data_IF_564306022096
#
_entry.id   IF_564306022096
#
_cell.length_a   1.000
_cell.length_b   1.000
_cell.length_c   1.000
_cell.angle_alpha   90.00
_cell.angle_beta   90.00
_cell.angle_gamma   90.00
#
_symmetry.space_group_name_H-M   'P 1'
#
loop_
_entity.id
_entity.type
_entity.pdbx_description
1 polymer ?
#
# COMPACT_ATOMS: atom_id res chain seq x y z
N UNK A 1 -9.68 11.04 -19.40
CA UNK A 1 -9.25 10.05 -20.66
C UNK A 1 -7.82 10.75 -21.06
N UNK A 2 -7.18 10.15 -20.86
CA UNK A 2 -5.37 10.72 -21.55
C UNK A 2 -5.75 10.66 -22.96
N UNK A 3 -5.55 12.03 -23.66
CA UNK A 3 -6.02 12.51 -25.05
C UNK A 3 -4.96 11.51 -26.00
N UNK A 4 -5.73 10.89 -27.02
CA UNK A 4 -4.84 9.91 -27.79
C UNK A 4 -3.63 10.60 -28.32
N UNK A 5 -3.62 11.88 -28.43
CA UNK A 5 -2.30 11.84 -28.59
C UNK A 5 -0.98 11.86 -28.23
N UNK A 6 -0.98 11.78 -26.28
CA UNK A 6 -0.44 11.48 -25.47
C UNK A 6 0.35 10.10 -25.71
N UNK A 7 -0.75 8.73 -25.92
CA UNK A 7 -0.51 7.15 -26.32
C UNK A 7 0.31 7.14 -27.56
N UNK A 8 -0.04 8.08 -28.88
CA UNK A 8 0.64 7.67 -29.86
C UNK A 8 2.31 8.12 -29.61
N UNK A 9 2.09 9.73 -29.47
CA UNK A 9 3.43 9.86 -29.00
C UNK A 9 4.19 8.84 -28.18
N UNK A 10 3.95 8.32 -27.10
CA UNK A 10 4.44 7.55 -26.60
C UNK A 10 4.87 6.28 -26.59
N UNK A 11 4.65 5.76 -28.16
CA UNK A 11 4.23 4.67 -28.82
C UNK A 11 5.35 4.56 -29.50
N UNK A 12 5.40 5.99 -30.23
CA UNK A 12 6.71 6.27 -31.29
C UNK A 12 7.75 6.74 -30.36
N UNK A 13 7.71 7.02 -29.31
CA UNK A 13 9.26 7.25 -28.74
C UNK A 13 9.13 5.98 -27.94
N UNK A 14 9.01 4.84 -27.84
CA UNK A 14 9.04 3.60 -27.46
C UNK A 14 9.62 2.75 -28.85
N UNK A 15 8.80 3.04 -29.98
CA UNK A 15 9.57 2.33 -31.38
C UNK A 15 10.68 2.93 -32.00
N UNK A 16 10.91 4.17 -31.61
CA UNK A 16 11.65 4.77 -32.12
C UNK A 16 13.03 4.97 -30.87
N UNK A 17 13.08 4.28 -30.17
CA UNK A 17 14.53 4.02 -29.18
C UNK A 17 15.32 3.54 -29.97
N UNK A 18 16.60 3.45 -29.06
CA UNK A 18 18.24 3.25 -29.68
C UNK A 18 18.35 2.09 -30.35
N UNK A 19 17.64 1.28 -29.21
CA UNK A 19 17.68 0.10 -29.85
C UNK A 19 16.75 -0.45 -30.93
N UNK A 20 15.72 0.00 -30.51
CA UNK A 20 14.57 -0.70 -31.67
C UNK A 20 14.29 -0.01 -33.02
N UNK A 21 14.87 1.03 -32.80
CA UNK A 21 15.57 2.15 -34.06
C UNK A 21 16.29 1.59 -35.36
N UNK A 22 17.40 0.56 -34.48
CA UNK A 22 18.55 0.42 -35.40
C UNK A 22 18.10 -1.08 -35.94
N UNK A 23 17.13 -1.79 -35.64
CA UNK A 23 16.41 -3.34 -36.12
C UNK A 23 15.85 -2.39 -36.56
N UNK A 24 14.68 -1.65 -36.42
CA UNK A 24 14.03 -1.04 -37.34
C UNK A 24 14.00 -1.40 -38.66
N UNK A 25 15.63 0.19 -38.80
CA UNK A 25 16.31 0.60 -39.84
C UNK A 25 17.08 -0.72 -40.79
N UNK A 26 17.12 -2.11 -39.64
CA UNK A 26 17.80 -3.22 -40.70
C UNK A 26 16.76 -3.68 -41.28
N UNK A 27 15.67 -4.38 -40.45
CA UNK A 27 14.52 -4.59 -41.52
C UNK A 27 14.33 -3.80 -43.09
N UNK A 28 14.21 -2.54 -42.75
CA UNK A 28 13.38 -1.69 -43.57
C UNK A 28 14.90 -2.04 -45.05
N UNK A 29 16.41 -1.98 -44.53
CA UNK A 29 16.80 -1.93 -45.54
C UNK A 29 17.17 -3.09 -45.94
N UNK A 30 17.09 -4.05 -45.05
CA UNK A 30 16.99 -5.62 -45.85
C UNK A 30 15.91 -6.05 -46.72
N UNK A 31 14.74 -5.39 -46.11
CA UNK A 31 13.95 -5.45 -47.62
C UNK A 31 14.34 -4.80 -48.77
N UNK A 32 14.37 -3.08 -48.48
CA UNK A 32 14.54 -2.36 -49.54
C UNK A 32 15.73 -3.27 -50.54
N UNK A 33 16.96 -3.91 -50.24
CA UNK A 33 17.96 -4.41 -50.82
C UNK A 33 16.79 -5.81 -51.02
N UNK A 34 16.20 -6.65 -50.81
CA UNK A 34 15.78 -7.68 -51.31
C UNK A 34 14.66 -7.06 -52.22
N UNK A 35 14.18 -6.20 -52.39
CA UNK A 35 13.49 -5.44 -53.58
C UNK A 35 13.88 -5.35 -54.92
N UNK A 36 15.20 -4.62 -54.68
CA UNK A 36 16.57 -4.15 -55.99
C UNK A 36 16.81 -5.33 -56.50
N UNK A 37 17.34 -6.17 -55.83
CA UNK A 37 17.80 -7.78 -56.22
C UNK A 37 17.06 -8.83 -56.15
N UNK A 38 15.69 -8.32 -56.43
CA UNK A 38 14.29 -9.34 -56.82
C UNK A 38 14.85 -10.10 -57.74
N UNK A 39 15.46 -10.24 -59.01
CA UNK A 39 16.34 -10.73 -60.43
C UNK A 39 16.63 -12.20 -59.84
N UNK A 40 17.62 -12.12 -58.55
CA UNK A 40 18.48 -12.96 -57.95
C UNK A 40 17.17 -13.82 -56.50
N UNK A 41 16.98 -14.87 -56.70
CA UNK A 41 15.52 -15.06 -56.00
C UNK A 41 16.50 -15.67 -54.97
N UNK A 42 17.15 -16.33 -54.49
CA UNK A 42 18.43 -16.60 -53.80
C UNK A 42 18.81 -15.91 -52.41
N UNK A 43 18.96 -14.73 -52.90
CA UNK A 43 19.67 -13.82 -52.08
C UNK A 43 18.65 -12.94 -51.96
N UNK A 44 17.30 -12.83 -52.07
CA UNK A 44 16.17 -11.88 -51.97
C UNK A 44 15.48 -12.81 -50.84
N UNK A 45 15.06 -13.94 -51.18
CA UNK A 45 14.28 -14.82 -49.96
C UNK A 45 15.40 -15.06 -48.71
N UNK A 46 16.87 -15.14 -48.43
CA UNK A 46 17.23 -15.01 -47.99
C UNK A 46 17.56 -13.55 -46.96
N UNK A 47 17.85 -12.26 -47.34
CA UNK A 47 17.68 -11.07 -47.05
C UNK A 47 16.05 -10.95 -46.17
N UNK A 48 14.73 -11.76 -47.00
CA UNK A 48 13.64 -11.69 -46.55
C UNK A 48 13.49 -12.54 -45.33
N UNK A 49 14.54 -13.50 -45.19
CA UNK A 49 14.04 -13.96 -43.93
C UNK A 49 14.91 -13.08 -42.66
N UNK A 50 16.25 -12.81 -42.82
CA UNK A 50 17.20 -11.89 -42.64
C UNK A 50 15.99 -10.66 -41.86
N UNK A 51 15.46 -10.31 -42.61
CA UNK A 51 14.22 -8.52 -42.14
C UNK A 51 13.66 -9.38 -41.26
N UNK A 52 13.02 -10.48 -41.62
CA UNK A 52 11.72 -11.15 -40.56
C UNK A 52 12.83 -11.01 -39.24
N UNK A 53 13.87 -11.88 -38.94
CA UNK A 53 15.03 -11.92 -38.31
C UNK A 53 14.94 -10.51 -37.40
N UNK A 54 14.84 -9.63 -38.14
CA UNK A 54 15.62 -8.72 -36.91
C UNK A 54 14.38 -7.81 -36.51
N UNK A 55 13.06 -7.92 -37.84
CA UNK A 55 11.92 -7.25 -36.89
C UNK A 55 11.43 -8.66 -35.74
N UNK A 56 11.77 -9.07 -35.58
CA UNK A 56 11.35 -9.96 -34.67
C UNK A 56 12.33 -9.65 -33.24
N UNK A 57 13.53 -9.29 -33.30
CA UNK A 57 14.35 -8.46 -32.24
C UNK A 57 13.64 -7.38 -32.21
N UNK A 58 13.42 -6.55 -33.40
CA UNK A 58 12.88 -4.83 -32.84
C UNK A 58 11.37 -5.00 -32.11
N UNK A 59 10.59 -6.10 -32.09
CA UNK A 59 9.31 -6.54 -31.36
C UNK A 59 9.72 -6.29 -30.14
N UNK A 60 10.70 -7.21 -29.49
CA UNK A 60 11.20 -7.54 -28.38
C UNK A 60 11.62 -6.24 -27.73
N UNK A 61 12.79 -5.46 -28.31
CA UNK A 61 12.92 -4.11 -27.94
C UNK A 61 11.98 -3.55 -26.78
N UNK A 62 10.64 -3.51 -28.70
CA UNK A 62 9.41 -2.70 -27.95
C UNK A 62 8.88 -3.06 -26.96
N UNK A 63 8.73 -4.49 -26.57
CA UNK A 63 8.23 -5.25 -25.92
C UNK A 63 9.02 -4.58 -24.30
N UNK A 64 10.17 -4.75 -24.57
CA UNK A 64 10.49 -4.66 -23.09
C UNK A 64 10.40 -3.19 -22.64
N UNK A 65 10.64 -2.58 -23.63
CA UNK A 65 10.63 -1.05 -22.98
C UNK A 65 9.02 -0.70 -22.87
N UNK A 66 8.24 -0.80 -22.97
CA UNK A 66 6.89 -1.28 -23.33
C UNK A 66 6.48 -1.13 -21.91
N UNK A 67 6.88 -2.57 -21.43
CA UNK A 67 6.64 -3.50 -19.93
C UNK A 67 7.47 -2.41 -19.31
N UNK A 68 8.98 -1.67 -19.28
CA UNK A 68 9.41 -1.10 -18.29
C UNK A 68 8.43 0.19 -17.99
N UNK A 69 8.06 0.91 -18.81
CA UNK A 69 7.26 2.38 -18.62
C UNK A 69 6.01 2.05 -18.29
N UNK A 70 5.49 0.89 -18.48
CA UNK A 70 4.08 0.54 -17.96
C UNK A 70 4.18 -0.04 -16.48
N UNK A 71 5.51 -0.63 -16.25
CA UNK A 71 5.77 -1.21 -14.88
C UNK A 71 6.24 0.21 -13.83
N UNK A 72 6.86 1.42 -14.51
CA UNK A 72 7.24 2.41 -13.59
C UNK A 72 6.01 3.14 -13.57
N UNK A 73 4.99 3.13 -14.42
CA UNK A 73 3.42 4.08 -14.37
C UNK A 73 2.67 3.25 -13.50
N UNK A 74 2.59 2.04 -13.30
CA UNK A 74 2.34 1.33 -11.99
C UNK A 74 2.73 1.55 -11.23
N UNK A 75 4.00 1.14 -10.71
CA UNK A 75 4.35 1.85 -9.24
C UNK A 75 4.58 3.04 -9.03
N UNK A 76 4.29 4.00 -10.19
CA UNK A 76 4.36 5.50 -9.41
C UNK A 76 2.81 6.02 -8.73
N UNK A 77 1.77 5.00 -9.79
CA UNK A 77 0.48 5.09 -9.35
C UNK A 77 -0.27 4.17 -8.09
N UNK A 78 0.79 3.64 -7.82
CA UNK A 78 0.34 2.71 -6.26
C UNK A 78 0.80 3.27 -5.16
N UNK A 79 2.49 4.20 -5.53
CA UNK A 79 2.78 4.88 -4.50
C UNK A 79 2.31 5.91 -4.10
N UNK A 80 1.76 6.47 -5.29
CA UNK A 80 0.75 8.19 -5.24
C UNK A 80 -0.02 7.15 -4.29
N UNK A 81 -1.15 6.08 -4.05
CA UNK A 81 -2.17 5.87 -3.08
C UNK A 81 -1.68 5.05 -2.02
N UNK A 82 -0.02 4.46 -1.87
CA UNK A 82 -0.29 4.53 -0.76
C UNK A 82 0.13 5.75 0.01
N UNK A 83 0.51 6.48 -0.43
CA UNK A 83 0.68 8.44 0.46
C UNK A 83 -0.56 8.72 0.85
N UNK A 84 -1.84 8.96 -0.29
CA UNK A 84 -3.24 9.02 0.33
C UNK A 84 -3.32 7.83 1.40
N UNK A 85 -3.43 7.12 1.11
CA UNK A 85 -3.81 5.88 2.34
C UNK A 85 -3.03 6.37 3.76
N UNK A 86 -1.84 6.36 3.68
CA UNK A 86 -1.21 6.55 4.96
C UNK A 86 -1.77 8.78 5.60
N UNK A 87 -1.99 9.22 4.76
CA UNK A 87 -2.61 10.97 4.79
C UNK A 87 -3.95 10.49 5.59
N UNK A 88 -5.11 9.75 4.74
CA UNK A 88 -5.95 9.05 5.76
C UNK A 88 -5.86 8.49 7.06
N UNK A 89 -5.06 7.86 7.25
CA UNK A 89 -4.87 7.10 8.69
C UNK A 89 -4.25 8.07 9.68
N UNK A 90 -3.45 8.63 8.49
CA UNK A 90 -3.13 10.25 9.75
C UNK A 90 -4.41 10.84 10.25
N UNK A 91 -4.94 11.23 9.34
CA UNK A 91 -6.12 12.25 9.72
C UNK A 91 -7.10 11.44 11.04
N UNK A 92 -7.27 10.30 10.74
CA UNK A 92 -8.38 9.44 11.06
C UNK A 92 -7.50 8.94 12.91
N UNK A 93 -6.04 8.76 12.85
CA UNK A 93 -5.19 8.91 14.29
C UNK A 93 -5.66 9.90 15.03
N UNK A 94 -5.44 11.16 14.16
CA UNK A 94 -5.50 12.59 14.89
C UNK A 94 -6.93 13.35 15.52
N UNK A 95 -7.69 12.37 14.72
CA UNK A 95 -9.55 12.39 14.99
C UNK A 95 -9.51 12.08 16.46
N UNK A 96 -8.82 10.63 16.54
CA UNK A 96 -9.09 9.45 17.82
C UNK A 96 -7.87 10.15 18.95
N UNK A 97 -7.29 10.81 18.57
CA UNK A 97 -6.64 11.51 19.47
C UNK A 97 -6.95 12.70 20.12
N UNK A 98 -7.91 13.63 18.99
CA UNK A 98 -8.58 14.59 19.68
C UNK A 98 -9.85 14.31 20.62
N UNK A 99 -10.62 13.30 20.15
CA UNK A 99 -11.14 12.95 21.07
C UNK A 99 -11.13 11.94 22.37
N UNK A 100 -10.00 11.56 22.38
CA UNK A 100 -9.58 11.03 23.54
C UNK A 100 -8.84 12.55 24.63
N UNK A 101 -8.43 13.16 23.70
CA UNK A 101 -8.28 14.60 24.66
C UNK A 101 -9.45 15.29 24.79
N UNK A 102 -10.24 15.34 24.55
CA UNK A 102 -11.41 15.91 24.65
C UNK A 102 -12.26 15.26 26.31
N UNK A 103 -12.02 14.21 25.69
CA UNK A 103 -12.41 13.19 26.94
C UNK A 103 -12.13 13.39 28.12
N UNK A 104 -10.31 13.57 28.36
CA UNK A 104 -9.74 12.98 29.37
C UNK A 104 -9.92 15.02 30.50
N UNK A 105 -9.97 15.68 28.78
CA UNK A 105 -10.44 17.39 29.65
C UNK A 105 -11.54 17.64 30.06
N UNK A 106 -12.85 16.62 29.87
CA UNK A 106 -14.50 17.14 30.48
C UNK A 106 -14.13 16.15 31.97
N UNK A 107 -12.90 15.84 32.46
CA UNK A 107 -12.81 15.10 33.65
C UNK A 107 -13.93 14.19 33.92
N UNK A 108 -14.82 14.27 32.83
CA UNK A 108 -15.98 12.86 33.38
C UNK A 108 -15.20 11.53 32.53
N UNK A 109 -15.52 10.23 33.63
CA UNK A 109 -15.22 9.19 33.04
C UNK A 109 -15.80 9.11 31.67
N UNK A 110 -15.46 8.14 30.71
CA UNK A 110 -15.62 7.85 29.24
C UNK A 110 -16.92 7.09 29.36
N UNK A 111 -18.46 7.75 28.81
CA UNK A 111 -19.20 7.01 28.93
C UNK A 111 -19.48 5.26 27.58
N UNK A 112 -19.75 4.27 27.77
CA UNK A 112 -20.15 3.64 27.50
C UNK A 112 -20.27 3.80 25.71
N UNK A 113 -20.88 4.60 25.11
CA UNK A 113 -21.22 5.64 23.79
C UNK A 113 -20.36 6.14 23.53
N UNK A 114 -19.10 6.39 24.11
CA UNK A 114 -17.65 7.24 23.79
C UNK A 114 -17.16 6.19 23.34
N UNK A 115 -16.78 4.74 24.29
CA UNK A 115 -15.93 3.83 24.01
C UNK A 115 -16.19 2.63 22.81
N UNK A 116 -17.60 2.91 22.59
CA UNK A 116 -18.34 2.21 21.35
C UNK A 116 -17.99 2.83 19.88
N UNK A 117 -18.17 4.46 20.12
CA UNK A 117 -17.50 5.41 19.05
C UNK A 117 -15.74 5.16 18.67
N UNK A 118 -15.27 5.36 20.12
CA UNK A 118 -14.06 4.94 19.08
C UNK A 118 -13.50 3.68 19.18
N UNK A 119 -13.93 2.75 19.61
CA UNK A 119 -13.95 1.28 19.00
C UNK A 119 -14.41 0.95 17.18
N UNK A 120 -15.55 1.98 17.04
CA UNK A 120 -16.22 2.10 15.56
C UNK A 120 -14.95 2.90 14.60
N UNK A 121 -14.09 3.88 14.86
CA UNK A 121 -12.94 4.69 14.54
C UNK A 121 -11.82 3.70 14.31
N UNK A 122 -11.64 3.41 15.38
CA UNK A 122 -10.17 1.91 15.19
C UNK A 122 -10.77 0.95 14.46
N UNK A 123 -12.17 0.34 14.23
CA UNK A 123 -12.31 -0.62 13.18
C UNK A 123 -12.14 0.09 11.72
N UNK A 124 -12.90 1.20 12.03
CA UNK A 124 -12.85 1.59 10.47
C UNK A 124 -11.16 1.91 9.62
N UNK A 125 -10.56 2.14 10.96
CA UNK A 125 -9.09 2.21 10.36
C UNK A 125 -8.80 1.15 9.76
N UNK A 126 -8.17 -0.03 10.51
CA UNK A 126 -8.28 -1.49 10.33
C UNK A 126 -8.74 -2.35 9.38
N UNK A 127 -10.18 -1.99 8.50
CA UNK A 127 -10.48 -2.31 7.32
C UNK A 127 -9.90 -1.07 6.46
N UNK A 128 -9.87 0.02 6.38
CA UNK A 128 -9.24 0.81 5.34
C UNK A 128 -7.43 0.80 5.21
N UNK A 129 -7.21 -0.16 6.38
CA UNK A 129 -5.39 -0.63 5.79
C UNK A 129 -5.58 -2.19 5.51
N UNK A 130 -6.53 -2.80 6.03
CA UNK A 130 -6.83 -4.15 5.33
C UNK A 130 -6.81 -4.38 3.34
N UNK A 131 -8.07 -3.46 3.41
CA UNK A 131 -8.19 -2.75 1.67
C UNK A 131 -6.74 -2.17 1.06
N UNK A 132 -6.54 -1.49 1.50
CA UNK A 132 -5.15 -1.43 1.29
C UNK A 132 -3.83 -2.15 1.06
N UNK A 133 -3.71 -2.62 2.14
CA UNK A 133 -2.79 -3.95 1.90
C UNK A 133 -3.58 -4.68 0.55
N UNK A 134 -4.29 -5.36 0.08
CA UNK A 134 -5.19 -5.87 -1.10
C UNK A 134 -4.51 -5.54 -2.04
N UNK A 135 -4.77 -3.85 -2.08
CA UNK A 135 -4.08 -2.91 -3.80
C UNK A 135 -2.59 -2.94 -3.66
N UNK A 136 -1.80 -3.88 -3.04
CA UNK A 136 -0.36 -4.11 -2.54
C UNK A 136 0.06 -5.34 -3.14
N UNK A 137 -0.61 -6.56 -2.70
CA UNK A 137 -0.33 -7.90 -3.19
C UNK A 137 0.15 -8.24 -4.71
N UNK A 138 -0.57 -7.42 -5.21
CA UNK A 138 0.07 -7.83 -6.83
C UNK A 138 1.39 -6.58 -6.83
N UNK A 139 2.26 -6.35 -6.36
CA UNK A 139 3.44 -5.01 -6.29
C UNK A 139 4.15 -6.33 -5.48
N UNK A 140 3.71 -6.84 -4.20
CA UNK A 140 4.64 -7.31 -3.25
C UNK A 140 3.96 -8.46 -2.99
N UNK A 141 3.69 -9.80 -3.65
CA UNK A 141 3.13 -11.09 -3.13
C UNK A 141 3.78 -11.68 -1.86
N UNK A 142 4.99 -11.04 -0.92
CA UNK A 142 4.88 -11.30 -0.28
C UNK A 142 3.93 -11.07 1.31
N UNK A 143 2.79 -10.03 1.02
CA UNK A 143 1.91 -9.55 1.18
C UNK A 143 0.62 -10.38 1.41
N UNK A 144 0.77 -10.89 0.71
CA UNK A 144 -0.26 -12.11 0.36
C UNK A 144 -0.57 -12.98 1.32
N UNK A 145 0.29 -13.34 2.59
CA UNK A 145 0.01 -14.01 3.67
C UNK A 145 -0.49 -13.35 4.67
N UNK A 146 -0.13 -12.14 4.83
CA UNK A 146 -0.58 -10.93 5.51
C UNK A 146 -2.05 -10.88 5.27
N UNK A 147 -2.45 -10.85 4.17
CA UNK A 147 -3.43 -10.34 3.30
C UNK A 147 -4.97 -11.56 3.84
N UNK A 148 -4.44 -12.51 3.99
CA UNK A 148 -5.03 -13.97 4.20
C UNK A 148 -5.00 -14.30 5.69
N UNK A 149 -4.34 -13.91 6.41
CA UNK A 149 -4.45 -13.60 8.12
C UNK A 149 -5.76 -12.09 8.47
N UNK A 150 -5.35 -11.31 7.58
CA UNK A 150 -6.80 -10.13 7.65
C UNK A 150 -7.61 -10.49 7.13
N UNK A 151 -7.87 -10.98 6.18
CA UNK A 151 -9.16 -11.65 6.31
C UNK A 151 -9.94 -13.07 6.95
N UNK A 152 -8.71 -13.60 7.55
CA UNK A 152 -9.68 -13.98 9.12
C UNK A 152 -9.69 -13.71 10.07
N UNK A 153 -9.24 -12.64 10.05
CA UNK A 153 -9.24 -11.38 11.51
C UNK A 153 -11.24 -10.77 11.18
N UNK A 154 -10.85 -10.52 10.10
CA UNK A 154 -12.12 -9.74 9.82
C UNK A 154 -13.54 -10.86 9.86
N UNK A 155 -13.22 -11.84 8.83
CA UNK A 155 -14.06 -12.98 8.77
C UNK A 155 -14.51 -13.30 10.66
N UNK A 156 -13.69 -13.57 11.19
CA UNK A 156 -14.36 -13.91 12.54
C UNK A 156 -14.94 -12.61 13.33
N UNK A 157 -14.34 -11.73 12.87
CA UNK A 157 -15.00 -10.01 13.57
C UNK A 157 -15.92 -10.31 13.30
N UNK A 158 -16.59 -10.19 12.35
CA UNK A 158 -18.16 -10.46 11.85
C UNK A 158 -19.28 -11.59 12.40
N UNK A 159 -18.32 -12.69 12.20
CA UNK A 159 -19.42 -13.83 12.84
C UNK A 159 -19.20 -13.51 14.36
N UNK A 160 -18.35 -13.04 15.22
CA UNK A 160 -18.62 -12.50 16.26
C UNK A 160 -19.80 -11.52 16.86
N UNK A 161 -19.87 -10.45 15.58
CA UNK A 161 -20.71 -9.22 15.85
C UNK A 161 -21.93 -10.12 15.12
N UNK A 162 -22.52 -10.71 14.42
CA UNK A 162 -23.53 -11.47 14.08
C UNK A 162 -24.07 -12.37 14.80
N UNK A 163 -23.17 -13.19 15.97
CA UNK A 163 -23.82 -14.09 17.09
C UNK A 163 -23.71 -13.10 18.18
N UNK A 164 -23.18 -12.01 18.06
CA UNK A 164 -23.77 -11.21 19.44
C UNK A 164 -25.34 -10.64 19.56
N UNK A 165 -25.96 -10.24 17.70
CA UNK A 165 -26.94 -9.70 17.78
C UNK A 165 -27.82 -10.95 18.04
N UNK A 166 -27.83 -12.52 17.39
CA UNK A 166 -28.34 -13.56 17.74
C UNK A 166 -28.59 -13.72 19.32
N UNK A 167 -27.56 -13.42 20.42
CA UNK A 167 -27.76 -13.82 21.10
C UNK A 167 -28.48 -12.53 22.16
N UNK A 168 -28.38 -11.57 21.78
CA UNK A 168 -29.32 -9.97 22.14
C UNK A 168 -30.92 -10.21 21.39
N UNK A 169 -31.09 -10.86 20.77
CA UNK A 169 -32.99 -11.39 20.02
C UNK A 169 -33.22 -12.92 20.55
N UNK A 170 -32.47 -13.80 21.35
CA UNK A 170 -32.78 -14.50 22.17
C UNK A 170 -32.63 -13.98 23.77
N UNK A 171 -32.33 -13.29 24.26
CA UNK A 171 -32.05 -12.39 25.41
C UNK A 171 -33.71 -11.95 25.32
N UNK A 172 -34.45 -11.14 24.13
CA UNK A 172 -35.37 -10.65 24.49
C UNK A 172 -36.94 -12.13 24.20
N UNK A 173 -36.32 -13.22 24.28
CA UNK A 173 -37.59 -14.16 24.00
C UNK A 173 -37.41 -15.16 25.34
N UNK A 174 -37.85 -14.51 26.45
CA UNK A 174 -37.43 -15.24 27.62
C UNK A 174 -38.09 -16.84 27.77
N UNK A 175 -38.66 -17.27 26.43
CA UNK A 175 -39.29 -18.59 27.16
C UNK A 175 -38.61 -19.84 26.93
N UNK A 176 -37.64 -20.12 26.26
CA UNK A 176 -36.67 -21.41 25.90
C UNK A 176 -35.57 -21.04 25.96
N UNK A 177 -35.00 -19.90 26.00
CA UNK A 177 -33.76 -19.51 25.36
C UNK A 177 -32.23 -19.70 26.19
N UNK A 178 -32.25 -20.36 27.51
CA UNK A 178 -31.51 -20.14 28.52
C UNK A 178 -30.01 -21.19 27.93
N UNK A 179 -30.58 -22.82 27.58
CA UNK A 179 -29.44 -23.90 26.76
C UNK A 179 -28.52 -23.02 25.81
N UNK A 180 -29.54 -22.61 24.83
CA UNK A 180 -29.18 -22.15 23.65
C UNK A 180 -28.04 -20.52 24.11
N UNK A 181 -28.84 -19.91 25.03
CA UNK A 181 -28.22 -18.44 24.95
C UNK A 181 -26.67 -18.84 25.42
N UNK A 182 -26.68 -20.17 26.30
CA UNK A 182 -24.92 -20.31 27.10
C UNK A 182 -24.17 -21.10 26.30
N UNK A 183 -24.73 -21.75 25.34
CA UNK A 183 -24.31 -22.25 24.32
C UNK A 183 -23.90 -21.37 23.25
N UNK A 184 -24.52 -19.79 22.79
CA UNK A 184 -24.50 -19.12 22.00
C UNK A 184 -23.03 -18.33 22.73
N UNK A 185 -23.16 -18.00 24.09
CA UNK A 185 -22.19 -17.79 25.10
C UNK A 185 -20.59 -17.90 24.91
N UNK A 186 -20.62 -19.56 25.02
CA UNK A 186 -19.78 -20.30 24.92
C UNK A 186 -18.72 -20.08 23.64
N UNK A 187 -19.89 -20.19 22.65
CA UNK A 187 -19.07 -20.29 21.05
C UNK A 187 -18.68 -18.60 20.94
N UNK A 188 -19.33 -17.41 21.24
CA UNK A 188 -19.05 -16.23 21.33
C UNK A 188 -17.40 -15.75 22.24
N UNK A 189 -17.33 -16.58 23.32
CA UNK A 189 -15.96 -16.23 23.99
C UNK A 189 -14.74 -17.56 23.23
N UNK A 190 -14.90 -18.82 22.88
CA UNK A 190 -14.06 -19.21 22.25
C UNK A 190 -13.54 -18.73 21.02
N UNK A 191 -14.85 -17.74 20.26
CA UNK A 191 -14.51 -16.99 19.01
C UNK A 191 -13.60 -15.57 19.20
N UNK A 192 -13.57 -15.21 20.39
CA UNK A 192 -13.23 -14.03 20.88
C UNK A 192 -11.73 -14.24 21.15
N UNK A 193 -11.65 -15.55 21.84
CA UNK A 193 -10.21 -15.79 22.40
C UNK A 193 -9.32 -16.16 20.93
N UNK A 194 -10.01 -17.02 20.09
CA UNK A 194 -9.61 -17.04 19.24
C UNK A 194 -8.99 -15.92 18.05
N UNK A 195 -9.97 -15.05 18.19
CA UNK A 195 -9.69 -13.36 17.64
C UNK A 195 -8.42 -12.89 18.05
N UNK A 196 -8.24 -13.30 19.79
CA UNK A 196 -7.22 -12.36 20.22
C UNK A 196 -5.74 -13.29 20.21
N UNK A 197 -5.81 -14.33 19.86
CA UNK A 197 -4.55 -15.09 19.46
C UNK A 197 -4.22 -14.63 17.73
N UNK A 198 -5.15 -14.44 17.46
CA UNK A 198 -5.08 -13.92 15.68
C UNK A 198 -4.09 -12.54 15.96
N UNK A 199 -4.58 -11.83 16.60
CA UNK A 199 -3.95 -10.44 16.75
C UNK A 199 -2.78 -10.26 17.42
N UNK A 200 -2.50 -11.11 18.21
CA UNK A 200 -1.32 -11.23 18.95
C UNK A 200 -0.43 -11.63 18.19
N UNK A 201 -0.70 -13.07 17.10
CA UNK A 201 0.02 -13.43 16.63
C UNK A 201 0.75 -12.00 15.36
N UNK A 202 -0.34 -11.26 15.18
CA UNK A 202 0.37 -10.10 14.16
C UNK A 202 1.06 -9.00 14.78
N UNK A 203 0.56 -9.20 15.98
CA UNK A 203 1.89 -7.98 16.83
C UNK A 203 3.64 -8.42 16.74
N UNK A 204 3.86 -10.04 16.97
CA UNK A 204 4.65 -10.32 16.26
C UNK A 204 5.51 -10.65 15.13
N UNK A 205 4.43 -10.63 14.52
CA UNK A 205 5.12 -9.77 13.16
C UNK A 205 5.16 -8.74 12.99
N UNK A 206 6.60 -8.51 13.01
CA UNK A 206 7.50 -7.28 12.85
C UNK A 206 7.18 -7.27 11.50
N UNK A 207 6.72 -5.69 10.62
CA UNK A 207 6.92 -5.15 9.77
C UNK A 207 8.13 -5.38 9.58
N UNK A 208 9.26 -6.28 9.83
CA UNK A 208 10.96 -6.60 9.42
C UNK A 208 10.73 -6.76 8.01
N UNK A 209 10.78 -5.91 7.40
CA UNK A 209 11.25 -5.43 5.71
C UNK A 209 12.45 -4.96 6.28
N UNK A 210 13.38 -5.65 6.43
CA UNK A 210 14.97 -5.06 6.63
C UNK A 210 15.83 -4.65 4.72
N UNK A 211 14.42 -3.08 4.85
CA UNK A 211 15.11 -2.52 3.60
C UNK A 211 16.91 -1.48 4.13
N UNK A 212 17.70 -2.40 3.54
CA UNK A 212 18.85 -1.79 3.40
C UNK A 212 18.78 -0.27 2.90
N UNK A 213 19.27 0.36 3.80
CA UNK A 213 19.85 1.76 3.53
C UNK A 213 21.07 2.01 2.54
N UNK A 214 20.31 2.17 1.49
CA UNK A 214 20.89 3.22 0.24
C UNK A 214 19.74 4.40 -0.21
N UNK A 215 20.09 5.36 0.85
CA UNK A 215 20.15 7.03 -0.04
C UNK A 215 18.41 7.49 0.53
N UNK A 216 18.12 8.47 0.40
CA UNK A 216 17.29 9.84 0.75
C UNK A 216 15.76 9.25 2.17
N UNK A 217 16.50 9.63 3.49
CA UNK A 217 15.26 9.43 4.49
C UNK A 217 15.02 10.93 4.60
N UNK A 218 13.80 11.05 4.17
CA UNK A 218 12.76 11.93 5.06
C UNK A 218 12.52 11.33 6.50
N UNK A 219 13.95 11.73 7.21
CA UNK A 219 13.01 11.93 8.89
C UNK A 219 12.66 13.14 9.78
N UNK A 220 11.86 13.32 10.69
CA UNK A 220 11.31 14.04 11.32
C UNK A 220 11.55 13.10 12.61
N UNK A 221 11.74 14.32 13.67
CA UNK A 221 11.39 13.86 14.97
C UNK A 221 10.15 14.77 15.42
N UNK A 222 9.74 14.23 16.92
CA UNK A 222 8.55 14.72 17.30
C UNK A 222 9.47 14.85 18.97
N UNK A 223 8.66 16.37 18.90
CA UNK A 223 9.16 16.98 20.30
C UNK A 223 8.59 16.39 21.67
N UNK A 224 8.74 15.33 23.00
CA UNK A 224 8.55 14.58 23.65
C UNK A 224 7.62 15.77 24.68
N UNK A 225 7.70 16.96 24.70
CA UNK A 225 7.49 18.18 25.27
C UNK A 225 5.82 18.60 25.02
N UNK A 226 5.94 18.94 23.98
CA UNK A 226 4.81 19.52 23.07
C UNK A 226 3.95 18.71 22.07
N UNK A 227 4.50 17.68 21.55
CA UNK A 227 4.22 16.49 20.09
C UNK A 227 4.13 17.68 19.03
N UNK A 228 5.17 18.53 19.12
CA UNK A 228 4.89 18.73 17.82
C UNK A 228 6.26 18.45 16.95
N UNK A 229 5.82 18.09 15.27
CA UNK A 229 6.87 17.43 14.67
C UNK A 229 7.73 18.49 13.67
N UNK A 230 9.03 17.98 14.03
CA UNK A 230 9.56 18.98 13.07
C UNK A 230 10.34 18.09 12.05
N UNK A 231 10.45 18.83 11.25
CA UNK A 231 11.02 18.41 9.73
C UNK A 231 12.38 18.92 9.22
N UNK A 232 13.36 17.84 9.08
CA UNK A 232 14.41 17.91 8.50
C UNK A 232 15.20 18.64 7.49
N UNK A 233 13.42 19.32 6.79
CA UNK A 233 13.49 19.95 5.57
C UNK A 233 14.05 20.98 5.33
N UNK A 234 14.35 21.73 7.03
CA UNK A 234 14.52 22.96 6.91
C UNK A 234 16.47 23.09 7.44
N UNK A 235 17.39 23.47 6.30
CA UNK A 235 19.01 23.47 6.86
C UNK A 235 19.52 23.94 7.88
N UNK A 236 18.69 24.46 9.29
CA UNK A 236 19.25 25.01 10.90
C UNK A 236 18.79 23.81 11.19
N UNK A 237 18.87 22.99 11.60
CA UNK A 237 18.88 22.03 12.73
C UNK A 237 20.15 21.96 13.34
N UNK A 238 21.00 22.43 14.08
CA UNK A 238 22.12 22.20 14.64
C UNK A 238 21.29 21.18 16.36
N UNK A 239 21.32 20.21 15.95
CA UNK A 239 20.83 18.90 17.27
C UNK A 239 21.39 19.84 18.79
N UNK A 240 21.97 20.48 18.72
CA UNK A 240 23.17 21.42 20.26
C UNK A 240 21.83 21.99 20.90
N UNK A 241 20.70 22.44 20.30
CA UNK A 241 20.31 23.39 20.87
C UNK A 241 18.66 22.42 21.42
N UNK A 242 19.64 22.58 23.08
CA UNK A 242 18.62 22.01 24.37
C UNK A 242 17.38 22.33 24.55
N UNK A 243 17.09 22.91 23.81
CA UNK A 243 15.02 23.66 23.74
C UNK A 243 14.67 24.25 22.72
N UNK A 244 13.01 23.14 22.53
CA UNK A 244 12.49 23.10 21.78
C UNK A 244 12.30 24.78 21.16
N UNK A 245 11.80 25.10 20.06
CA UNK A 245 11.85 26.69 19.78
C UNK A 245 10.21 26.50 20.17
N UNK A 246 8.67 25.80 20.29
CA UNK A 246 8.13 26.02 19.93
C UNK A 246 7.15 25.89 21.96
N UNK A 247 8.12 25.00 22.92
CA UNK A 247 7.53 25.05 23.90
C UNK A 247 8.73 25.25 25.10
N UNK A 248 10.16 25.97 24.42
CA UNK A 248 11.11 26.08 25.49
C UNK A 248 11.63 25.44 26.31
N UNK A 249 11.16 24.11 26.41
CA UNK A 249 11.60 22.85 27.35
C UNK A 249 12.76 22.14 26.69
N UNK A 250 13.45 21.31 27.75
CA UNK A 250 14.49 20.47 27.54
C UNK A 250 14.10 19.63 26.07
N UNK A 251 15.13 19.52 25.53
CA UNK A 251 15.28 19.34 24.16
C UNK A 251 15.23 17.66 24.08
N UNK A 252 14.45 17.15 24.73
CA UNK A 252 14.36 15.35 24.74
C UNK A 252 13.61 14.96 23.20
N UNK A 253 13.96 14.35 22.78
CA UNK A 253 13.77 14.05 21.16
C UNK A 253 13.56 12.59 21.16
N UNK A 254 12.18 11.79 21.11
CA UNK A 254 12.26 10.17 20.25
C UNK A 254 12.66 10.32 18.68
N UNK A 255 13.59 9.67 18.51
CA UNK A 255 13.49 9.10 17.13
C UNK A 255 12.38 8.44 16.56
N UNK A 256 11.31 8.90 15.92
CA UNK A 256 10.65 8.27 15.24
C UNK A 256 11.37 7.24 14.23
N UNK A 257 11.56 5.84 14.60
CA UNK A 257 12.30 5.23 13.60
C UNK A 257 11.42 5.17 12.32
N UNK A 258 12.41 5.64 10.98
CA UNK A 258 12.31 5.98 9.94
C UNK A 258 11.69 4.56 8.95
N UNK A 259 10.48 4.78 8.93
CA UNK A 259 10.18 4.06 7.94
C UNK A 259 11.37 4.46 6.18
N UNK A 260 11.95 3.87 6.51
CA UNK A 260 13.01 3.82 5.03
C UNK A 260 12.03 3.54 3.66
N UNK A 261 11.76 4.65 2.75
CA UNK A 261 10.89 4.50 2.02
C UNK A 261 11.85 3.72 0.48
#
# INVERSE_FOLDING_TARGET
MKKLGEKWSMFWNIALGPGSAVFTLLTISSLIIAYVFKDNTLFSTLLSILGSFFAGFAGNFIKDDYEKVLGQNILEKKGRSAVRTLESVSRQVKRICSYIKESLESGKKPNNQFLIELNRHVFSIEDYISSSVEDWVDVIPELAKTLEELRKINKLSFEIEELKKREKEHQKNEKDGEKTQNELRKIIEEKEDKLRELRQRRNVVNLGAQFSPSGYGLGGTICENCGNFIDFSSPVLRLDSKKCENCQGPGLYSSVASLKL
#
